data_IF_136006729098
#
_entry.id   IF_136006729098
#
_cell.length_a   1.000
_cell.length_b   1.000
_cell.length_c   1.000
_cell.angle_alpha   90.00
_cell.angle_beta   90.00
_cell.angle_gamma   90.00
#
_symmetry.space_group_name_H-M   'P 1'
#
loop_
_entity.id
_entity.type
_entity.pdbx_description
1 polymer ?
#
# COMPACT_ATOMS: atom_id res chain seq x y z
N UNK A 1 17.96 6.10 -24.62
CA UNK A 1 17.20 6.40 -23.55
C UNK A 1 17.31 6.94 -22.37
N UNK A 2 17.20 7.82 -21.37
CA UNK A 2 17.18 7.97 -20.53
C UNK A 2 15.78 7.53 -19.33
N UNK A 3 16.40 6.32 -18.58
CA UNK A 3 14.91 6.20 -17.52
C UNK A 3 15.19 6.12 -16.81
N UNK A 4 14.21 7.17 -16.57
CA UNK A 4 14.25 7.91 -15.14
C UNK A 4 13.13 7.23 -14.09
N UNK A 5 13.83 6.86 -12.81
CA UNK A 5 13.09 6.19 -11.89
C UNK A 5 11.86 6.74 -11.25
N UNK A 6 11.63 8.14 -11.34
CA UNK A 6 10.68 9.24 -10.76
C UNK A 6 9.56 8.73 -11.84
N UNK A 7 9.88 9.12 -13.05
CA UNK A 7 8.72 8.89 -14.07
C UNK A 7 8.19 7.47 -13.72
N UNK A 8 9.28 6.09 -13.54
CA UNK A 8 8.11 5.23 -13.29
C UNK A 8 7.65 5.07 -12.26
N UNK A 9 7.90 5.24 -10.99
CA UNK A 9 7.05 5.46 -9.82
C UNK A 9 6.12 6.07 -9.87
N UNK A 10 6.17 7.50 -10.59
CA UNK A 10 4.73 8.02 -10.96
C UNK A 10 3.85 7.45 -11.98
N UNK A 11 4.19 6.82 -12.37
CA UNK A 11 3.19 5.91 -13.38
C UNK A 11 2.69 4.62 -12.76
N UNK A 12 3.61 3.87 -11.86
CA UNK A 12 2.99 3.52 -10.99
C UNK A 12 1.48 3.59 -10.41
N UNK A 13 2.36 4.64 -9.30
CA UNK A 13 1.57 5.01 -8.52
C UNK A 13 0.01 5.60 -9.31
N UNK A 14 -0.27 6.08 -10.15
CA UNK A 14 -1.20 6.58 -10.91
C UNK A 14 -1.78 5.70 -10.83
N UNK A 15 -1.15 4.92 -11.47
CA UNK A 15 -2.28 3.27 -11.60
C UNK A 15 -2.54 2.81 -10.54
N UNK A 16 -1.81 2.68 -9.60
CA UNK A 16 -2.63 2.86 -8.19
C UNK A 16 -3.96 2.96 -7.60
N UNK A 17 -3.55 4.59 -7.62
CA UNK A 17 -4.60 4.94 -7.17
C UNK A 17 -5.89 5.10 -8.11
N UNK A 18 -5.64 4.94 -9.57
CA UNK A 18 -6.59 5.25 -10.53
C UNK A 18 -7.09 3.27 -10.30
N UNK A 19 -6.65 2.10 -9.80
CA UNK A 19 -7.83 1.32 -9.58
C UNK A 19 -8.22 1.19 -7.69
N UNK A 20 -7.63 1.57 -7.16
CA UNK A 20 -8.07 1.90 -5.79
C UNK A 20 -9.57 2.50 -6.05
N UNK A 21 -9.37 3.96 -6.92
CA UNK A 21 -10.70 4.54 -6.94
C UNK A 21 -12.23 3.90 -7.75
N UNK A 22 -11.89 2.11 -8.20
CA UNK A 22 -12.83 1.24 -8.41
C UNK A 22 -13.48 0.80 -7.92
N UNK A 23 -13.58 0.75 -6.83
CA UNK A 23 -13.72 -0.52 -5.50
C UNK A 23 -14.00 -1.31 -5.61
N UNK A 24 -12.39 -2.03 -6.68
CA UNK A 24 -12.81 -3.23 -6.71
C UNK A 24 -12.61 -4.56 -5.41
N UNK A 25 -12.54 -5.59 -5.75
CA UNK A 25 -11.93 -6.24 -4.51
C UNK A 25 -10.26 -6.66 -4.30
N UNK A 26 -9.69 -6.87 -3.46
CA UNK A 26 -8.71 -6.14 -3.39
C UNK A 26 -7.36 -7.61 -4.63
N UNK A 27 -8.14 -8.81 -4.26
CA UNK A 27 -7.43 -9.37 -5.68
C UNK A 27 -7.60 -8.98 -7.08
N UNK A 28 -9.07 -8.51 -7.21
CA UNK A 28 -9.24 -7.88 -8.82
C UNK A 28 -7.73 -6.96 -8.94
N UNK A 29 -7.64 -5.94 -8.20
CA UNK A 29 -6.76 -4.73 -8.13
C UNK A 29 -5.30 -5.52 -8.40
N UNK A 30 -4.93 -6.72 -7.27
CA UNK A 30 -3.52 -6.98 -7.54
C UNK A 30 -3.35 -7.69 -8.81
N UNK A 31 -4.22 -8.42 -9.27
CA UNK A 31 -4.35 -9.01 -10.91
C UNK A 31 -4.09 -7.91 -11.70
N UNK A 32 -4.84 -7.09 -11.81
CA UNK A 32 -4.48 -5.95 -12.72
C UNK A 32 -3.05 -5.36 -12.78
N UNK A 33 -3.05 -4.81 -11.20
CA UNK A 33 -1.51 -4.45 -11.21
C UNK A 33 -0.54 -5.31 -11.29
N UNK A 34 -0.54 -6.69 -11.69
CA UNK A 34 0.25 -7.38 -12.07
C UNK A 34 0.51 -7.76 -13.72
N UNK A 35 -0.81 -7.47 -14.29
CA UNK A 35 -0.79 -7.60 -15.66
C UNK A 35 0.09 -5.95 -16.09
N UNK A 36 -0.06 -5.06 -15.69
CA UNK A 36 0.37 -3.49 -15.72
C UNK A 36 1.88 -3.75 -16.01
N UNK A 37 2.14 -4.27 -14.47
CA UNK A 37 3.79 -4.35 -14.51
C UNK A 37 4.54 -5.01 -15.18
N UNK A 38 4.01 -6.59 -15.28
CA UNK A 38 4.48 -7.03 -16.92
C UNK A 38 4.64 -6.67 -17.87
N UNK A 39 3.47 -5.60 -18.35
CA UNK A 39 3.52 -5.07 -19.39
C UNK A 39 4.86 -3.94 -19.73
N UNK A 40 4.81 -3.43 -18.38
CA UNK A 40 5.49 -2.20 -17.54
C UNK A 40 7.16 -3.00 -18.21
N UNK A 41 7.43 -3.85 -17.49
CA UNK A 41 8.73 -4.66 -17.81
C UNK A 41 9.02 -5.27 -19.28
N UNK A 42 8.43 -6.08 -19.83
CA UNK A 42 8.25 -5.90 -21.41
C UNK A 42 8.66 -4.94 -22.14
N UNK A 43 8.16 -4.09 -22.06
CA UNK A 43 8.41 -2.41 -22.88
C UNK A 43 9.71 -1.65 -22.69
N UNK A 44 10.14 -1.54 -21.11
CA UNK A 44 11.13 -1.61 -20.40
C UNK A 44 12.62 -2.22 -21.03
N UNK A 45 12.39 -3.71 -21.18
CA UNK A 45 13.09 -4.93 -21.61
C UNK A 45 13.47 -4.87 -23.33
N UNK A 46 12.20 -4.15 -23.92
CA UNK A 46 12.41 -4.00 -25.33
C UNK A 46 13.80 -2.65 -25.67
N UNK A 47 13.26 -1.71 -24.84
CA UNK A 47 14.04 -0.85 -25.00
C UNK A 47 15.12 -0.53 -25.02
N UNK A 48 15.75 -1.36 -23.59
CA UNK A 48 16.80 -1.83 -23.00
C UNK A 48 17.84 -2.64 -23.99
N UNK A 49 16.93 -3.61 -24.35
CA UNK A 49 17.93 -4.26 -25.78
C UNK A 49 18.40 -3.82 -26.96
N UNK A 50 17.46 -2.72 -27.49
CA UNK A 50 17.74 -2.38 -28.50
C UNK A 50 18.81 -1.24 -27.88
N UNK A 51 18.81 -0.54 -27.24
CA UNK A 51 19.86 1.24 -27.08
C UNK A 51 20.92 0.46 -26.32
N UNK A 52 21.05 -0.53 -25.52
CA UNK A 52 21.62 -0.65 -24.29
C UNK A 52 21.74 0.29 -23.53
N UNK A 53 23.01 0.32 -22.67
CA UNK A 53 23.39 1.37 -21.64
C UNK A 53 24.94 2.01 -22.12
N UNK A 54 24.57 3.68 -22.31
CA UNK A 54 25.28 4.17 -22.65
C UNK A 54 26.92 4.38 -21.79
N UNK A 55 27.22 3.96 -20.50
CA UNK A 55 28.27 3.66 -19.66
C UNK A 55 27.41 2.30 -18.56
N UNK A 56 28.88 2.19 -17.89
CA UNK A 56 28.46 1.34 -16.56
C UNK A 56 27.68 1.38 -15.37
N UNK A 57 28.00 2.89 -15.16
CA UNK A 57 27.16 3.08 -14.23
C UNK A 57 25.39 3.54 -14.33
N UNK A 58 24.98 3.40 -15.66
CA UNK A 58 23.57 3.54 -16.16
C UNK A 58 23.40 2.09 -15.77
N UNK A 59 23.77 1.24 -16.11
CA UNK A 59 23.95 -0.06 -15.76
C UNK A 59 23.56 -0.26 -14.46
N UNK A 60 25.06 -0.24 -13.83
CA UNK A 60 24.39 -0.34 -12.49
C UNK A 60 23.51 0.38 -11.86
N UNK A 61 23.08 1.07 -12.29
CA UNK A 61 21.62 2.06 -11.71
C UNK A 61 20.37 1.29 -11.99
N UNK A 62 20.64 1.14 -13.13
CA UNK A 62 19.46 0.59 -13.60
C UNK A 62 19.07 -0.89 -12.95
N UNK A 63 19.94 -1.57 -13.02
CA UNK A 63 19.69 -3.16 -11.89
C UNK A 63 19.61 -3.15 -10.47
N UNK A 64 20.38 -2.13 -9.82
CA UNK A 64 20.36 -1.60 -8.84
C UNK A 64 18.58 -0.99 -7.94
N UNK A 65 18.97 0.32 -8.56
CA UNK A 65 17.71 0.87 -8.38
C UNK A 65 16.29 1.21 -8.78
N UNK A 66 16.46 1.03 -10.50
CA UNK A 66 15.40 1.18 -11.42
C UNK A 66 14.70 -0.29 -11.39
N UNK A 67 15.58 -1.34 -12.00
CA UNK A 67 14.39 -2.57 -12.13
C UNK A 67 13.99 -3.10 -11.07
N UNK A 68 14.47 -3.29 -10.01
CA UNK A 68 14.25 -3.73 -8.69
C UNK A 68 12.50 -3.53 -8.33
N UNK A 69 12.92 -2.19 -8.36
CA UNK A 69 11.09 -1.44 -7.79
C UNK A 69 9.90 -1.64 -8.58
N UNK A 70 10.49 -2.17 -10.17
CA UNK A 70 9.24 -2.37 -10.83
C UNK A 70 8.74 -4.17 -10.21
N UNK A 71 9.88 -4.82 -10.79
CA UNK A 71 10.31 -6.39 -10.51
C UNK A 71 9.30 -6.58 -8.93
N UNK A 72 10.11 -5.83 -7.87
CA UNK A 72 9.72 -5.84 -6.75
C UNK A 72 7.92 -5.71 -6.40
N UNK A 73 7.80 -4.65 -7.01
CA UNK A 73 6.05 -4.87 -6.99
C UNK A 73 5.66 -5.41 -7.85
N UNK A 74 5.97 -6.14 -9.09
CA UNK A 74 5.19 -7.25 -9.65
C UNK A 74 5.01 -8.53 -8.94
N UNK A 75 6.21 -8.90 -8.46
CA UNK A 75 6.29 -9.75 -7.24
C UNK A 75 5.35 -9.81 -6.22
N UNK A 76 5.23 -8.58 -5.52
CA UNK A 76 4.18 -8.12 -4.27
C UNK A 76 2.21 -8.25 -4.89
N UNK A 77 2.11 -7.84 -5.72
CA UNK A 77 0.98 -7.81 -6.62
C UNK A 77 0.78 -9.34 -6.52
N UNK A 78 1.55 -10.20 -7.50
CA UNK A 78 1.39 -11.29 -7.57
C UNK A 78 0.98 -12.39 -6.38
N UNK A 79 1.98 -12.11 -5.30
CA UNK A 79 1.90 -12.76 -4.01
C UNK A 79 0.50 -12.09 -2.93
N UNK A 80 0.02 -10.99 -3.53
CA UNK A 80 -0.95 -10.18 -2.53
C UNK A 80 -2.19 -11.22 -3.62
N UNK A 81 -2.45 -11.31 -4.42
CA UNK A 81 -3.50 -12.02 -5.20
C UNK A 81 -3.60 -13.33 -4.58
N UNK A 82 -2.77 -14.18 -4.58
CA UNK A 82 -2.90 -15.73 -4.05
C UNK A 82 -3.00 -15.36 -2.91
N UNK A 83 -2.69 -14.77 -1.91
CA UNK A 83 -3.25 -14.54 -0.86
C UNK A 83 -4.71 -13.97 -0.33
N UNK A 84 -5.14 -12.91 -1.20
CA UNK A 84 -6.58 -12.89 -1.15
C UNK A 84 -7.58 -13.91 -1.69
N UNK A 85 -6.82 -14.31 -2.71
CA UNK A 85 -8.51 -15.94 -3.87
C UNK A 85 -7.72 -17.04 -3.14
N UNK A 86 -7.06 -17.37 -1.84
CA UNK A 86 -6.72 -18.18 -1.14
C UNK A 86 -7.24 -18.39 0.40
N UNK A 87 -7.68 -17.00 0.66
CA UNK A 87 -8.44 -16.45 1.91
C UNK A 87 -9.59 -17.62 2.36
N UNK A 88 -9.78 -18.63 3.17
CA UNK A 88 -11.27 -19.29 3.48
C UNK A 88 -11.96 -18.65 3.72
N UNK A 89 -11.98 -17.44 4.06
CA UNK A 89 -13.55 -16.43 4.53
C UNK A 89 -12.79 -14.86 5.05
N UNK A 90 -13.74 -14.39 4.73
CA UNK A 90 -13.88 -12.79 4.37
C UNK A 90 -13.73 -12.09 5.93
N UNK A 91 -13.76 -13.02 6.85
CA UNK A 91 -13.95 -12.30 8.26
C UNK A 91 -13.84 -13.16 9.24
N UNK A 92 -13.65 -12.50 10.77
CA UNK A 92 -13.49 -13.24 11.70
C UNK A 92 -12.14 -13.96 12.17
N UNK A 93 -12.42 -14.87 13.48
CA UNK A 93 -10.74 -15.30 13.91
C UNK A 93 -10.25 -16.25 13.08
N UNK A 94 -10.76 -16.70 11.85
CA UNK A 94 -10.43 -17.22 10.92
C UNK A 94 -9.23 -16.79 9.97
N UNK A 95 -10.44 -15.93 9.41
CA UNK A 95 -9.32 -14.90 8.70
C UNK A 95 -8.33 -13.84 8.99
N UNK A 96 -8.39 -14.12 10.47
CA UNK A 96 -7.16 -13.03 11.09
C UNK A 96 -5.97 -14.85 11.51
N UNK A 97 -6.43 -15.57 11.94
CA UNK A 97 -5.46 -16.51 12.10
C UNK A 97 -4.57 -16.99 10.62
N UNK A 98 -5.21 -17.14 9.45
CA UNK A 98 -5.26 -17.36 7.87
C UNK A 98 -3.46 -16.10 7.79
N UNK A 99 -3.90 -14.79 7.94
CA UNK A 99 -3.19 -13.61 7.66
C UNK A 99 -1.77 -13.78 8.80
N UNK A 100 -2.24 -14.03 9.78
CA UNK A 100 -0.75 -14.24 11.07
C UNK A 100 -0.06 -15.52 10.47
N UNK A 101 -1.06 -16.69 9.81
CA UNK A 101 -0.28 -17.47 9.45
C UNK A 101 1.43 -17.43 8.46
N UNK A 102 0.70 -16.66 7.57
CA UNK A 102 1.10 -16.16 6.01
C UNK A 102 2.30 -15.35 6.56
N UNK A 103 1.75 -14.50 7.56
CA UNK A 103 3.05 -13.40 7.79
C UNK A 103 4.43 -14.29 9.20
N UNK A 104 4.11 -15.62 9.36
CA UNK A 104 4.80 -15.81 10.06
C UNK A 104 6.11 -17.25 8.87
N UNK A 105 4.68 -17.50 7.80
CA UNK A 105 5.68 -18.13 6.71
C UNK A 105 6.34 -17.80 6.03
N UNK A 106 6.28 -15.74 5.83
CA UNK A 106 7.13 -14.98 5.10
C UNK A 106 8.52 -14.15 5.68
N UNK A 107 8.16 -14.57 7.13
CA UNK A 107 9.15 -13.99 7.88
C UNK A 107 10.23 -15.42 7.77
N UNK A 108 9.94 -16.61 8.05
CA UNK A 108 10.62 -17.69 8.21
C UNK A 108 11.41 -17.88 6.67
N UNK A 109 10.84 -17.56 5.74
CA UNK A 109 11.37 -17.78 4.02
C UNK A 109 12.38 -16.75 3.87
N UNK A 110 11.72 -15.36 4.72
CA UNK A 110 12.62 -14.04 4.56
C UNK A 110 14.14 -14.06 5.53
N UNK A 111 13.51 -14.90 6.81
CA UNK A 111 14.61 -15.32 7.04
C UNK A 111 16.06 -16.45 6.47
N UNK A 112 15.47 -17.42 6.59
CA UNK A 112 16.49 -18.80 5.87
C UNK A 112 16.66 -17.78 4.43
N UNK A 113 16.30 -17.59 3.46
CA UNK A 113 16.65 -16.67 1.93
C UNK A 113 17.23 -15.82 2.07
N UNK A 114 16.87 -14.61 2.73
CA UNK A 114 17.76 -13.44 2.63
C UNK A 114 18.66 -12.73 3.84
N UNK A 115 18.03 -13.02 4.76
CA UNK A 115 18.83 -11.74 5.91
C UNK A 115 20.15 -12.10 6.46
N UNK A 116 20.41 -13.72 6.36
CA UNK A 116 22.03 -14.04 6.93
C UNK A 116 22.83 -14.58 5.72
N UNK A 117 22.73 -13.61 4.12
CA UNK A 117 23.30 -13.13 2.90
C UNK A 117 24.57 -12.21 3.30
N UNK A 118 25.47 -12.21 2.79
CA UNK A 118 26.45 -10.88 2.82
C UNK A 118 25.96 -9.85 2.53
N UNK A 119 25.39 -10.49 0.76
CA UNK A 119 24.50 -9.50 0.08
C UNK A 119 23.57 -8.29 0.76
N UNK A 120 22.64 -9.13 1.69
CA UNK A 120 21.93 -8.33 2.60
C UNK A 120 22.49 -6.73 3.26
N UNK A 121 23.35 -7.16 3.79
CA UNK A 121 24.18 -6.63 4.64
C UNK A 121 25.19 -5.10 3.55
N UNK A 122 25.18 -6.08 2.44
CA UNK A 122 25.79 -4.86 1.59
C UNK A 122 24.94 -3.71 0.86
N UNK A 123 23.49 -4.34 0.88
CA UNK A 123 22.75 -3.76 0.40
C UNK A 123 21.72 -2.95 1.47
N UNK A 124 22.06 -3.43 2.26
CA UNK A 124 20.97 -2.39 3.59
C UNK A 124 22.11 -1.23 4.23
N UNK A 125 23.17 -1.77 3.82
CA UNK A 125 24.16 -0.61 4.12
C UNK A 125 24.35 0.67 3.03
N UNK A 126 23.61 0.59 2.19
CA UNK A 126 24.13 1.35 0.94
C UNK A 126 24.94 1.52 -0.11
N UNK A 127 26.12 0.31 0.31
CA UNK A 127 27.25 0.55 0.18
C UNK A 127 27.54 0.07 -1.71
N UNK A 128 28.36 0.85 -2.13
CA UNK A 128 28.87 0.79 -3.66
C UNK A 128 29.68 -0.03 -4.10
N UNK A 129 30.82 -0.32 -3.16
CA UNK A 129 31.95 -0.52 -3.39
C UNK A 129 32.05 -2.44 -4.36
N UNK A 130 31.18 -2.55 -4.75
CA UNK A 130 31.07 -3.94 -5.25
C UNK A 130 30.08 -3.77 -6.27
N UNK A 131 29.12 -2.91 -6.69
CA UNK A 131 28.46 -2.48 -7.84
C UNK A 131 29.02 -3.27 -8.56
N UNK A 132 29.88 -3.25 -9.39
CA UNK A 132 30.38 -3.33 -10.22
C UNK A 132 30.46 -5.08 -10.52
N UNK A 133 30.66 -5.59 -9.80
CA UNK A 133 30.26 -7.52 -9.39
C UNK A 133 28.98 -8.04 -9.48
N UNK A 134 28.26 -6.88 -8.77
CA UNK A 134 26.67 -7.11 -8.48
C UNK A 134 25.46 -7.34 -9.57
N UNK A 135 25.50 -5.74 -10.39
CA UNK A 135 24.86 -5.12 -10.83
C UNK A 135 25.33 -5.03 -12.31
N UNK A 136 25.92 -5.68 -12.96
CA UNK A 136 26.28 -6.11 -14.32
C UNK A 136 26.29 -7.58 -14.75
N UNK A 137 25.37 -7.18 -16.06
CA UNK A 137 25.01 -8.35 -16.62
C UNK A 137 26.28 -9.27 -17.28
N UNK A 138 25.97 -10.60 -17.11
CA UNK A 138 27.21 -11.82 -16.99
C UNK A 138 28.13 -12.06 -15.77
N UNK A 139 28.36 -11.28 -15.02
CA UNK A 139 28.88 -11.26 -13.98
C UNK A 139 28.31 -12.17 -12.90
N UNK A 140 28.49 -13.69 -13.14
CA UNK A 140 27.94 -14.02 -11.71
C UNK A 140 28.90 -15.43 -11.46
N UNK A 141 29.11 -15.25 -10.41
CA UNK A 141 30.39 -15.94 -9.62
C UNK A 141 29.93 -17.58 -8.97
N UNK A 142 29.59 -18.54 -10.07
CA UNK A 142 29.15 -19.80 -9.29
C UNK A 142 29.71 -20.21 -8.19
N UNK A 143 30.64 -20.04 -7.64
CA UNK A 143 31.75 -20.50 -6.70
C UNK A 143 31.29 -19.78 -5.28
N UNK A 144 30.26 -19.10 -5.26
CA UNK A 144 29.36 -18.64 -4.10
C UNK A 144 27.67 -18.75 -3.95
N UNK A 145 28.09 -20.57 -4.21
CA UNK A 145 26.93 -21.76 -4.02
C UNK A 145 25.76 -20.33 -4.02
N UNK A 146 25.37 -20.68 -5.25
CA UNK A 146 24.38 -19.79 -6.05
C UNK A 146 23.07 -20.70 -5.76
N UNK A 147 22.10 -20.07 -5.43
CA UNK A 147 20.47 -20.87 -5.34
C UNK A 147 19.99 -21.55 -6.68
N UNK A 148 19.62 -22.58 -7.17
CA UNK A 148 19.82 -23.10 -8.78
C UNK A 148 18.87 -22.05 -9.28
N UNK A 149 17.79 -21.42 -9.06
CA UNK A 149 16.98 -20.14 -10.35
C UNK A 149 17.98 -19.42 -10.62
N UNK A 150 19.31 -19.37 -10.15
CA UNK A 150 19.97 -18.73 -11.24
C UNK A 150 20.52 -19.30 -12.87
N UNK A 151 19.77 -20.62 -12.90
CA UNK A 151 20.27 -20.98 -14.03
C UNK A 151 19.36 -20.79 -15.09
N UNK A 152 17.92 -20.25 -14.51
CA UNK A 152 16.87 -20.27 -15.36
C UNK A 152 17.07 -18.40 -15.82
N UNK A 153 17.65 -17.71 -15.05
CA UNK A 153 17.67 -16.18 -15.26
C UNK A 153 18.09 -15.79 -16.89
N UNK A 154 17.14 -15.21 -17.52
CA UNK A 154 17.67 -14.23 -18.30
C UNK A 154 18.76 -13.62 -18.42
N UNK A 155 19.74 -13.59 -18.37
CA UNK A 155 21.17 -13.03 -18.45
C UNK A 155 21.21 -11.78 -19.41
N UNK A 156 20.38 -11.99 -20.36
CA UNK A 156 20.39 -10.65 -21.43
C UNK A 156 19.73 -9.50 -20.83
N UNK A 157 18.73 -9.45 -19.75
CA UNK A 157 18.00 -8.75 -19.07
C UNK A 157 18.02 -8.79 -17.44
N UNK A 158 18.55 -9.47 -16.80
CA UNK A 158 18.79 -9.53 -15.44
C UNK A 158 20.10 -9.97 -14.90
N UNK A 159 20.45 -9.53 -13.63
CA UNK A 159 21.63 -10.20 -12.98
C UNK A 159 20.79 -11.05 -12.23
N UNK A 160 21.98 -11.53 -10.88
CA UNK A 160 21.32 -12.45 -10.05
C UNK A 160 21.24 -11.47 -8.82
N UNK A 161 21.80 -10.40 -8.82
CA UNK A 161 21.33 -9.76 -7.39
C UNK A 161 19.73 -8.66 -7.47
N UNK A 162 19.65 -7.91 -8.92
CA UNK A 162 18.60 -7.08 -8.93
C UNK A 162 17.47 -8.25 -8.81
N UNK A 163 17.39 -9.25 -9.07
CA UNK A 163 16.32 -10.30 -8.59
C UNK A 163 16.10 -10.43 -7.38
N UNK A 164 17.43 -10.90 -6.21
CA UNK A 164 17.56 -10.58 -5.21
C UNK A 164 16.91 -9.24 -4.43
N UNK A 165 17.00 -8.23 -4.96
CA UNK A 165 16.25 -6.76 -4.36
C UNK A 165 15.31 -6.70 -4.80
N UNK A 166 15.03 -7.59 -5.85
CA UNK A 166 13.77 -6.98 -6.16
C UNK A 166 12.69 -8.30 -4.63
N UNK A 167 13.62 -9.21 -4.54
CA UNK A 167 12.49 -10.06 -3.74
C UNK A 167 12.54 -9.26 -2.25
N UNK A 168 13.78 -8.76 -1.88
CA UNK A 168 14.14 -7.80 -0.54
C UNK A 168 12.64 -7.07 -0.80
N UNK A 169 12.60 -6.00 -1.91
CA UNK A 169 11.10 -4.50 -1.85
C UNK A 169 10.06 -5.67 -1.82
N UNK A 170 9.91 -6.75 -2.63
CA UNK A 170 8.13 -7.23 -2.43
C UNK A 170 7.98 -8.31 -0.85
N UNK A 171 8.99 -8.69 -0.19
CA UNK A 171 8.73 -9.03 1.24
C UNK A 171 8.41 -7.35 2.24
N UNK A 172 9.42 -6.64 1.86
CA UNK A 172 8.98 -5.45 2.54
C UNK A 172 7.47 -4.79 2.45
N UNK A 173 6.98 -4.92 1.08
CA UNK A 173 5.65 -4.16 1.41
C UNK A 173 4.61 -5.24 1.42
N UNK A 174 4.84 -6.84 0.92
CA UNK A 174 4.35 -7.53 1.89
C UNK A 174 3.67 -8.07 3.93
N UNK A 175 5.15 -7.44 3.80
CA UNK A 175 5.09 -7.50 5.70
C UNK A 175 4.36 -6.63 5.98
N UNK A 176 4.24 -5.06 5.53
CA UNK A 176 3.05 -4.00 5.56
C UNK A 176 1.85 -4.45 5.43
N UNK A 177 1.48 -5.16 3.94
CA UNK A 177 0.29 -5.93 3.54
C UNK A 177 -0.33 -6.24 4.61
N UNK A 178 0.18 -7.65 5.61
CA UNK A 178 0.06 -8.37 6.28
C UNK A 178 -0.27 -7.48 7.11
N UNK A 179 0.38 -6.96 8.16
CA UNK A 179 -0.11 -6.14 9.11
C UNK A 179 -0.98 -5.62 9.31
N UNK A 180 -1.30 -4.87 7.98
CA UNK A 180 -2.62 -3.92 7.77
C UNK A 180 -3.78 -5.26 8.10
N UNK A 181 -3.89 -6.12 7.32
CA UNK A 181 -4.58 -7.10 7.42
C UNK A 181 -4.94 -8.16 9.14
N UNK A 182 -3.65 -7.76 9.68
CA UNK A 182 -4.00 -8.87 11.08
C UNK A 182 -3.94 -7.96 12.03
N UNK A 183 -3.72 -6.39 11.79
CA UNK A 183 -4.32 -5.53 13.18
C UNK A 183 -4.89 -4.23 12.07
N UNK A 184 -5.88 -3.97 11.23
CA UNK A 184 -6.46 -2.59 10.92
C UNK A 184 -6.51 -1.29 12.17
N UNK A 185 -6.54 -2.01 13.45
CA UNK A 185 -6.53 -1.21 13.95
C UNK A 185 -5.49 -0.31 14.79
N UNK A 186 -4.42 -1.21 14.48
CA UNK A 186 -2.58 -0.29 15.37
C UNK A 186 -1.90 -0.35 14.45
N UNK A 187 -2.74 0.43 12.64
CA UNK A 187 -1.73 0.49 12.03
C UNK A 187 -1.94 1.94 11.50
N UNK A 188 -1.78 2.98 12.27
CA UNK A 188 -1.84 4.54 11.68
C UNK A 188 -0.65 4.96 10.70
N UNK A 189 0.31 4.45 11.70
CA UNK A 189 1.67 4.50 10.83
C UNK A 189 2.25 4.25 9.56
N UNK A 190 1.65 3.32 8.90
CA UNK A 190 2.12 3.10 7.26
C UNK A 190 1.17 3.44 6.46
N UNK A 191 0.24 4.07 7.19
CA UNK A 191 -0.96 5.33 5.98
C UNK A 191 -0.11 6.79 6.03
N UNK A 192 0.71 6.49 7.25
CA UNK A 192 1.72 8.08 7.00
C UNK A 192 2.60 8.21 6.47
N UNK A 193 3.00 7.02 5.29
CA UNK A 193 4.65 6.82 4.93
C UNK A 193 4.38 6.87 3.29
N UNK A 194 2.87 6.96 2.93
CA UNK A 194 2.47 8.12 2.07
C UNK A 194 1.85 9.12 1.99
N UNK A 195 3.02 9.93 2.57
CA UNK A 195 2.87 11.33 2.16
C UNK A 195 2.14 12.35 0.74
N UNK A 196 1.54 11.92 0.53
CA UNK A 196 0.69 13.71 -0.09
C UNK A 196 -0.65 13.71 -0.66
N UNK A 197 -1.24 12.37 -0.39
CA UNK A 197 -2.76 11.77 -1.24
C UNK A 197 -3.58 13.00 0.08
N UNK A 198 -3.95 13.22 0.74
CA UNK A 198 -4.58 13.14 2.32
C UNK A 198 -4.86 14.78 2.73
N UNK A 199 -3.72 15.30 1.99
CA UNK A 199 -4.07 16.71 2.75
C UNK A 199 -5.29 17.74 2.51
N UNK A 200 -6.37 17.06 1.42
CA UNK A 200 -7.62 18.21 1.27
C UNK A 200 -9.06 17.85 1.85
N UNK A 201 -8.94 16.76 2.74
CA UNK A 201 -9.93 16.52 3.62
C UNK A 201 -9.71 17.32 5.25
N UNK A 202 -10.08 18.19 5.14
CA UNK A 202 -10.57 19.30 6.70
C UNK A 202 -11.54 19.44 7.29
N UNK A 203 -11.91 19.13 8.32
CA UNK A 203 -13.26 19.60 8.74
C UNK A 203 -13.69 20.87 9.77
N UNK A 204 -14.23 21.54 8.50
CA UNK A 204 -14.14 22.85 8.96
C UNK A 204 -15.13 23.72 9.53
N UNK A 205 -16.26 22.69 10.16
CA UNK A 205 -17.36 23.64 11.56
C UNK A 205 -16.60 22.89 12.71
N UNK A 206 -17.57 22.82 13.54
CA UNK A 206 -17.16 22.33 15.23
C UNK A 206 -17.20 21.38 15.31
N UNK A 207 -16.26 20.85 16.61
CA UNK A 207 -16.19 19.37 17.19
C UNK A 207 -17.63 19.03 17.13
N UNK A 208 -18.45 20.13 17.72
CA UNK A 208 -19.84 19.88 18.32
C UNK A 208 -20.51 19.16 16.75
N UNK A 209 -20.81 19.52 15.68
CA UNK A 209 -21.13 19.55 14.99
C UNK A 209 -20.59 18.25 14.46
N UNK A 210 -19.55 17.74 14.39
CA UNK A 210 -19.13 16.56 13.63
C UNK A 210 -19.40 15.38 14.94
N UNK A 211 -19.42 15.43 16.40
CA UNK A 211 -20.40 14.29 17.13
C UNK A 211 -21.43 14.23 17.10
N UNK A 212 -22.12 15.15 16.72
CA UNK A 212 -23.84 15.37 16.73
C UNK A 212 -24.01 14.23 15.15
N UNK A 213 -22.85 14.77 14.19
CA UNK A 213 -23.10 14.06 12.83
C UNK A 213 -22.76 12.04 12.66
N UNK A 214 -21.95 11.91 13.90
CA UNK A 214 -21.63 10.90 14.20
C UNK A 214 -22.64 10.28 14.95
N UNK A 215 -23.07 10.70 16.17
CA UNK A 215 -24.18 10.42 16.72
C UNK A 215 -25.64 9.66 16.14
N UNK A 216 -25.59 10.82 15.00
CA UNK A 216 -26.72 10.70 13.92
C UNK A 216 -26.50 9.40 13.28
N UNK A 217 -25.51 9.18 12.51
CA UNK A 217 -24.98 7.62 11.67
C UNK A 217 -25.05 6.63 12.60
N UNK A 218 -24.29 6.72 13.92
CA UNK A 218 -24.91 5.39 15.17
C UNK A 218 -26.19 5.23 15.48
N UNK A 219 -26.99 6.60 15.88
CA UNK A 219 -28.37 6.05 15.89
C UNK A 219 -29.43 5.88 14.69
N UNK A 220 -28.81 6.09 13.42
CA UNK A 220 -30.11 5.65 12.45
C UNK A 220 -29.45 3.81 12.23
N UNK A 221 -28.33 3.64 12.45
CA UNK A 221 -27.55 2.27 12.01
C UNK A 221 -26.83 2.26 10.53
N UNK A 222 -27.53 3.50 9.92
CA UNK A 222 -27.01 3.52 8.72
C UNK A 222 -25.18 2.94 8.25
N UNK A 223 -24.53 2.47 8.88
CA UNK A 223 -23.25 1.98 8.56
C UNK A 223 -23.03 0.94 8.90
N UNK A 224 -22.31 -0.28 8.14
CA UNK A 224 -22.13 -1.75 8.64
C UNK A 224 -22.91 -2.20 9.51
N UNK A 225 -24.22 -2.05 8.72
CA UNK A 225 -25.92 -2.29 9.20
C UNK A 225 -26.00 -2.66 10.81
N UNK A 226 -25.59 -1.66 11.37
CA UNK A 226 -25.84 -0.93 12.55
C UNK A 226 -24.61 -1.73 13.50
N UNK A 227 -23.84 -2.46 12.81
CA UNK A 227 -23.44 -3.34 14.56
C UNK A 227 -21.78 -2.56 14.48
N UNK A 228 -21.55 -1.35 13.97
CA UNK A 228 -20.38 -0.64 14.55
C UNK A 228 -20.79 0.35 15.91
N UNK A 229 -19.96 0.33 16.91
CA UNK A 229 -19.78 0.99 17.86
C UNK A 229 -19.29 2.70 17.85
N UNK A 230 -19.99 2.81 18.69
CA UNK A 230 -19.69 5.36 18.70
C UNK A 230 -18.50 5.36 18.86
N UNK A 231 -17.80 4.73 19.71
CA UNK A 231 -16.06 4.66 19.66
C UNK A 231 -15.10 4.74 17.89
N UNK A 232 -15.84 3.39 17.60
CA UNK A 232 -15.16 3.04 16.54
C UNK A 232 -15.34 3.95 15.48
N UNK A 233 -16.31 4.27 15.28
CA UNK A 233 -17.35 5.95 14.45
C UNK A 233 -16.42 6.87 14.41
N UNK A 234 -16.49 7.38 15.89
CA UNK A 234 -15.78 8.55 16.35
C UNK A 234 -14.34 8.49 15.68
N UNK A 235 -13.53 7.45 16.23
CA UNK A 235 -12.06 7.13 15.22
C UNK A 235 -12.28 7.40 13.73
N UNK A 236 -13.01 6.51 13.01
CA UNK A 236 -13.12 7.05 11.90
C UNK A 236 -13.14 8.54 11.25
N UNK A 237 -14.03 9.00 11.76
CA UNK A 237 -14.52 10.65 11.49
C UNK A 237 -13.24 11.31 12.16
N UNK A 238 -12.20 10.62 13.49
CA UNK A 238 -11.11 12.11 13.59
C UNK A 238 -10.34 11.29 12.70
N UNK A 239 -10.31 9.99 12.12
CA UNK A 239 -8.60 10.12 10.83
C UNK A 239 -8.88 10.63 9.67
N UNK A 240 -10.55 10.34 9.62
CA UNK A 240 -11.13 11.43 8.15
C UNK A 240 -10.71 12.90 7.85
N UNK A 241 -11.15 13.48 8.96
CA UNK A 241 -11.17 15.20 9.27
C UNK A 241 -9.87 15.35 9.70
N UNK A 242 -9.30 14.37 10.34
CA UNK A 242 -7.55 15.07 10.83
C UNK A 242 -8.03 16.29 12.73
N UNK A 243 -9.43 15.89 12.68
CA UNK A 243 -9.94 16.66 13.87
C UNK A 243 -10.10 16.12 14.93
N UNK A 244 -9.29 16.31 16.26
CA UNK A 244 -9.44 15.07 17.93
C UNK A 244 -11.18 15.31 18.33
N UNK A 245 -11.47 14.54 18.57
CA UNK A 245 -12.93 14.51 18.99
C UNK A 245 -12.27 13.91 20.95
N UNK A 246 -12.12 15.07 21.78
CA UNK A 246 -12.44 14.89 22.78
C UNK A 246 -13.95 14.28 24.05
N UNK A 247 -14.24 14.35 24.72
CA UNK A 247 -15.42 13.66 25.40
C UNK A 247 -16.72 13.58 24.55
N UNK A 248 -16.53 12.81 23.70
CA UNK A 248 -17.78 12.85 22.88
C UNK A 248 -18.83 12.68 23.58
N UNK A 249 -19.12 11.26 24.73
CA UNK A 249 -20.21 11.51 25.37
C UNK A 249 -20.60 12.87 26.07
N UNK A 250 -19.94 13.15 26.59
CA UNK A 250 -19.85 14.30 27.61
C UNK A 250 -20.83 15.82 26.81
N UNK A 251 -19.91 15.88 25.47
CA UNK A 251 -20.40 16.93 24.31
C UNK A 251 -21.79 16.52 24.01
N UNK A 252 -21.85 15.15 23.99
CA UNK A 252 -23.61 14.85 23.07
C UNK A 252 -24.30 14.62 24.46
N UNK A 253 -24.20 14.42 25.70
CA UNK A 253 -24.65 14.63 26.70
C UNK A 253 -25.55 16.20 26.67
N UNK A 254 -24.38 17.45 26.11
CA UNK A 254 -24.46 18.17 26.03
C UNK A 254 -25.38 18.67 25.53
N UNK A 255 -25.77 18.31 24.15
CA UNK A 255 -26.30 18.32 23.84
C UNK A 255 -28.05 18.70 23.02
N UNK A 256 -28.39 17.07 24.32
CA UNK A 256 -29.65 16.82 24.48
C UNK A 256 -30.17 18.24 25.51
N UNK A 257 -30.03 18.98 26.06
CA UNK A 257 -30.32 20.34 26.97
C UNK A 257 -29.66 21.42 26.49
N UNK A 258 -29.55 21.95 24.88
CA UNK A 258 -29.36 22.67 24.84
C UNK A 258 -30.65 23.26 24.33
N UNK A 259 -30.18 24.85 24.48
CA UNK A 259 -31.38 25.60 24.26
C UNK A 259 -31.52 25.98 22.54
N UNK A 260 -32.94 25.93 21.95
CA UNK A 260 -33.03 25.96 20.55
C UNK A 260 -33.11 24.55 20.37
N UNK A 261 -32.52 24.16 19.12
CA UNK A 261 -33.08 23.03 18.45
C UNK A 261 -31.20 21.64 19.07
N UNK A 262 -32.00 20.83 19.26
CA UNK A 262 -31.03 19.09 20.08
C UNK A 262 -30.30 18.94 18.65
N UNK A 263 -30.37 18.80 17.54
CA UNK A 263 -29.75 18.75 16.14
C UNK A 263 -29.83 19.56 15.31
N UNK A 264 -29.02 20.84 16.14
CA UNK A 264 -28.97 22.10 15.13
C UNK A 264 -28.15 21.86 13.70
N UNK A 265 -26.82 20.80 13.58
CA UNK A 265 -26.25 20.83 12.62
C UNK A 265 -26.97 20.08 11.69
N UNK A 266 -27.86 18.73 11.99
CA UNK A 266 -28.10 18.22 11.19
C UNK A 266 -29.65 19.20 10.35
N UNK A 267 -30.41 19.90 11.02
CA UNK A 267 -31.43 21.02 10.56
C UNK A 267 -30.62 21.78 9.50
N UNK A 268 -29.50 22.35 9.61
CA UNK A 268 -28.67 23.10 8.91
C UNK A 268 -28.27 22.01 7.86
N UNK A 269 -27.70 21.00 7.59
CA UNK A 269 -27.45 20.30 6.97
C UNK A 269 -29.08 19.21 5.77
N UNK A 270 -29.80 19.52 6.20
CA UNK A 270 -31.07 18.89 5.55
C UNK A 270 -31.43 20.37 4.89
N UNK A 271 -31.55 21.68 5.11
CA UNK A 271 -32.31 22.91 4.74
C UNK A 271 -31.17 22.95 3.20
N UNK A 272 -29.92 23.03 3.66
CA UNK A 272 -28.60 22.92 2.33
C UNK A 272 -28.69 21.77 1.36
N UNK A 273 -29.34 20.73 2.09
CA UNK A 273 -29.49 19.81 0.99
C UNK A 273 -30.84 19.89 0.50
N UNK A 274 -32.13 20.64 0.50
CA UNK A 274 -33.07 21.10 0.19
C UNK A 274 -32.67 22.28 -0.79
N UNK A 275 -32.16 23.02 -0.29
CA UNK A 275 -32.06 23.99 -1.24
C UNK A 275 -30.83 23.80 -2.16
N UNK A 276 -30.10 22.76 -2.10
CA UNK A 276 -29.34 22.24 -3.63
C UNK A 276 -30.07 21.48 -4.68
N UNK A 277 -31.20 20.83 -3.91
CA UNK A 277 -31.92 19.83 -4.73
C UNK A 277 -33.01 20.94 -5.38
N UNK A 278 -33.54 21.91 -4.52
CA UNK A 278 -34.07 22.98 -5.49
C UNK A 278 -33.32 23.33 -6.22
N UNK A 279 -32.26 24.01 -6.79
CA UNK A 279 -31.27 24.30 -7.47
C UNK A 279 -31.67 23.38 -8.62
N UNK A 280 -32.21 24.35 -9.63
CA UNK A 280 -32.04 23.63 -11.73
C UNK A 280 -31.05 23.58 -11.73
N UNK A 281 -30.28 22.48 -11.70
CA UNK A 281 -29.02 22.14 -12.71
C UNK A 281 -29.65 21.91 -14.04
#
# INVERSE_FOLDING_TARGET
MEIVLSKILSEIRHQEDKLSSQMMQTADEAYQMTLFLKEMLCTIKTNVLQDGFKDEHREIDFFKNIKPQILGKLIYYNKVFRIETTCPVSNGKIHQSYYENQLKALKSEYKESICNEDFYRYYRADRTDRDHIYFRLGQINYHDGLKSGVFEIDLSFSTYFDNKIAHIIANELLYTYMLTKINPEKNPDTILMNGDTHKDISWTNSQNALIELIYALYASKSIAYGKIGIRKLALIFQILFRTPLNDIHHSFHRMKTRAGSRTAFLDQLKISLEEYMDKDL
#
